data_IF_104927159066
#
_entry.id   IF_104927159066
#
_cell.length_a   1.000
_cell.length_b   1.000
_cell.length_c   1.000
_cell.angle_alpha   90.00
_cell.angle_beta   90.00
_cell.angle_gamma   90.00
#
_symmetry.space_group_name_H-M   'P 1'
#
loop_
_entity.id
_entity.type
_entity.pdbx_description
1 polymer ?
#
# COMPACT_ATOMS: atom_id res chain seq x y z
N UNK A 1 -3.15 26.97 -6.83
CA UNK A 1 -2.89 26.36 -8.11
C UNK A 1 -2.04 24.65 -7.63
N UNK A 2 -1.12 24.19 -7.14
CA UNK A 2 -0.46 22.51 -6.41
C UNK A 2 -2.18 22.09 -6.33
N UNK A 3 -2.72 22.19 -5.33
CA UNK A 3 -4.20 21.62 -4.76
C UNK A 3 -5.22 21.68 -6.45
N UNK A 4 -5.10 22.43 -7.28
CA UNK A 4 -5.85 22.19 -8.09
C UNK A 4 -5.40 20.90 -9.54
N UNK A 5 -4.17 21.03 -9.47
CA UNK A 5 -3.41 20.05 -10.32
C UNK A 5 -3.52 18.53 -9.87
N UNK A 6 -3.35 18.71 -8.09
CA UNK A 6 -3.48 17.62 -7.39
C UNK A 6 -4.68 16.73 -7.60
N UNK A 7 -5.98 17.51 -7.30
CA UNK A 7 -7.22 17.14 -7.53
C UNK A 7 -7.16 16.75 -9.00
N UNK A 8 -6.87 17.24 -10.05
CA UNK A 8 -7.46 16.84 -11.55
C UNK A 8 -6.36 15.33 -11.69
N UNK A 9 -5.17 15.29 -11.35
CA UNK A 9 -4.44 13.98 -11.43
C UNK A 9 -5.05 12.84 -10.64
N UNK A 10 -5.75 13.34 -9.23
CA UNK A 10 -6.30 12.34 -8.90
C UNK A 10 -7.54 12.13 -9.04
N UNK A 11 -8.26 12.73 -10.36
CA UNK A 11 -9.77 12.05 -10.62
C UNK A 11 -9.20 10.53 -11.25
N UNK A 12 -10.50 9.76 -11.31
CA UNK A 12 -10.40 8.49 -11.70
C UNK A 12 -10.66 8.61 -13.16
N UNK A 13 -9.44 8.13 -13.90
CA UNK A 13 -9.69 7.76 -15.61
C UNK A 13 -8.86 8.29 -16.06
N UNK A 14 -8.44 9.45 -15.12
CA UNK A 14 -7.07 10.54 -15.30
C UNK A 14 -5.98 10.22 -16.08
N UNK A 15 -5.77 9.80 -17.55
CA UNK A 15 -5.00 9.95 -18.19
C UNK A 15 -4.55 11.41 -18.66
N UNK A 16 -4.69 12.15 -18.02
CA UNK A 16 -4.75 13.45 -17.89
C UNK A 16 -3.40 14.06 -18.66
N UNK A 17 -3.44 14.44 -19.62
CA UNK A 17 -2.37 14.96 -20.10
C UNK A 17 -1.75 16.27 -19.69
N UNK A 18 -0.79 17.10 -20.02
CA UNK A 18 -0.10 18.67 -19.68
C UNK A 18 -1.45 19.74 -20.23
N UNK A 19 -1.53 19.35 -21.48
CA UNK A 19 -2.99 19.94 -22.29
C UNK A 19 -4.20 20.28 -21.58
N UNK A 20 -4.82 18.80 -20.79
CA UNK A 20 -5.93 18.79 -20.42
C UNK A 20 -5.99 20.50 -18.92
N UNK A 21 -4.59 20.02 -18.43
CA UNK A 21 -4.84 20.57 -17.26
C UNK A 21 -4.56 22.15 -17.90
N UNK A 22 -3.37 22.35 -19.14
CA UNK A 22 -3.43 23.99 -19.47
C UNK A 22 -5.13 24.44 -19.92
N UNK A 23 -5.90 23.59 -20.69
CA UNK A 23 -7.06 23.97 -21.20
C UNK A 23 -7.67 24.20 -19.43
N UNK A 24 -8.27 23.58 -18.37
CA UNK A 24 -9.18 23.24 -17.34
C UNK A 24 -8.36 24.88 -16.28
N UNK A 25 -6.52 25.26 -16.48
CA UNK A 25 -6.42 26.21 -15.47
C UNK A 25 -6.73 26.95 -16.39
N UNK A 26 -5.98 27.13 -17.48
CA UNK A 26 -5.64 28.81 -18.16
C UNK A 26 -4.10 28.97 -17.98
N UNK A 27 -3.32 28.09 -17.58
CA UNK A 27 -1.94 28.13 -16.85
C UNK A 27 -0.91 28.01 -18.10
N UNK A 28 0.12 28.69 -18.89
CA UNK A 28 1.47 28.22 -19.41
C UNK A 28 1.59 26.89 -19.48
N UNK A 29 1.81 25.58 -20.61
CA UNK A 29 2.27 24.40 -20.23
C UNK A 29 3.55 24.25 -19.84
N UNK A 30 4.49 25.08 -19.84
CA UNK A 30 5.92 24.98 -19.28
C UNK A 30 5.96 24.89 -17.83
N UNK A 31 4.64 25.94 -17.11
CA UNK A 31 3.85 25.99 -15.74
C UNK A 31 3.75 24.84 -15.37
N UNK A 32 2.67 24.41 -15.93
CA UNK A 32 2.25 23.47 -15.69
C UNK A 32 3.18 21.64 -15.79
N UNK A 33 3.78 21.72 -16.85
CA UNK A 33 4.38 20.64 -16.48
C UNK A 33 5.96 20.88 -15.96
N UNK A 34 6.15 21.80 -15.53
CA UNK A 34 7.27 21.89 -14.41
C UNK A 34 6.49 21.54 -12.76
N UNK A 35 5.55 22.32 -12.49
CA UNK A 35 4.57 21.94 -11.43
C UNK A 35 4.39 20.71 -11.28
N UNK A 36 3.76 20.12 -12.16
CA UNK A 36 3.19 18.55 -12.32
C UNK A 36 4.41 17.81 -11.58
N UNK A 37 5.72 17.74 -12.53
CA UNK A 37 6.91 16.82 -12.81
C UNK A 37 7.15 16.92 -11.05
N UNK A 38 7.27 18.04 -10.29
CA UNK A 38 7.51 18.41 -8.42
C UNK A 38 6.43 17.59 -7.71
N UNK A 39 5.17 17.62 -8.07
CA UNK A 39 3.83 16.89 -7.55
C UNK A 39 4.20 15.50 -7.54
N UNK A 40 3.98 14.92 -8.81
CA UNK A 40 4.75 13.50 -8.91
C UNK A 40 5.61 13.02 -8.18
N UNK A 41 7.01 13.96 -7.98
CA UNK A 41 8.44 13.69 -7.39
C UNK A 41 7.80 13.16 -6.06
N UNK A 42 7.44 13.95 -6.05
CA UNK A 42 7.49 14.71 -3.79
C UNK A 42 6.09 14.05 -3.15
N UNK A 43 4.99 13.83 -4.05
CA UNK A 43 3.29 13.59 -3.70
C UNK A 43 2.75 12.02 -3.81
N UNK A 44 2.97 12.03 -4.91
CA UNK A 44 2.39 11.01 -5.88
C UNK A 44 3.56 9.68 -6.10
N UNK A 45 2.24 8.25 -5.62
CA UNK A 45 3.43 6.97 -6.03
C UNK A 45 2.64 6.84 -7.66
N UNK A 46 3.26 6.36 -8.35
CA UNK A 46 2.83 5.56 -9.89
C UNK A 46 3.43 3.89 -9.69
N UNK A 47 2.41 3.39 -9.44
CA UNK A 47 2.26 1.82 -9.38
C UNK A 47 1.74 1.06 -10.05
N UNK A 48 2.59 -0.18 -10.93
CA UNK A 48 1.35 -1.27 -11.21
C UNK A 48 0.83 -2.53 -10.36
N UNK A 49 -0.47 -2.69 -10.57
CA UNK A 49 -0.96 -3.15 -9.74
C UNK A 49 -1.43 -4.73 -10.24
N UNK A 50 -0.89 -6.32 -9.99
CA UNK A 50 -1.39 -7.16 -10.63
C UNK A 50 -2.34 -7.57 -9.72
N UNK A 51 -3.58 -8.09 -10.93
CA UNK A 51 -4.65 -8.75 -10.42
C UNK A 51 -4.80 -10.08 -9.99
N UNK A 52 -3.99 -9.76 -8.94
CA UNK A 52 -3.64 -11.48 -8.18
C UNK A 52 -4.70 -12.97 -8.17
N UNK A 53 -5.88 -12.22 -8.39
CA UNK A 53 -7.16 -13.54 -8.52
C UNK A 53 -7.32 -13.59 -9.49
N UNK A 54 -6.73 -12.92 -11.05
CA UNK A 54 -6.90 -13.78 -11.85
C UNK A 54 -5.54 -14.72 -12.57
N UNK A 55 -4.57 -14.55 -11.42
CA UNK A 55 -3.39 -15.57 -11.27
C UNK A 55 -3.44 -16.60 -10.41
N UNK A 56 -4.71 -16.60 -9.73
CA UNK A 56 -4.87 -17.50 -8.86
C UNK A 56 -4.15 -17.13 -8.00
N UNK A 57 -3.26 -16.09 -7.55
CA UNK A 57 -3.07 -16.04 -5.73
C UNK A 57 -4.09 -15.25 -4.80
N UNK A 58 -3.62 -14.92 -3.99
CA UNK A 58 -4.34 -14.45 -2.64
C UNK A 58 -3.42 -13.54 -1.75
N UNK A 59 -3.92 -12.98 -0.97
CA UNK A 59 -3.19 -11.71 -0.62
C UNK A 59 -3.87 -12.04 0.95
N UNK A 60 -2.79 -12.43 1.99
CA UNK A 60 -2.96 -12.13 3.14
C UNK A 60 -2.50 -11.28 4.36
N UNK A 61 -2.90 -10.64 4.95
CA UNK A 61 -2.73 -10.07 6.11
C UNK A 61 -2.04 -11.09 7.27
N UNK A 62 -0.90 -10.64 8.01
CA UNK A 62 -0.21 -11.30 9.34
C UNK A 62 -0.35 -10.53 9.95
N UNK A 63 -0.91 -10.43 11.34
CA UNK A 63 -0.89 -9.76 12.41
C UNK A 63 0.09 -10.17 13.37
N UNK A 64 1.32 -9.58 13.29
CA UNK A 64 2.72 -10.60 14.08
C UNK A 64 2.65 -9.89 16.02
N UNK A 65 2.32 -10.04 16.75
CA UNK A 65 3.04 -10.27 18.42
C UNK A 65 4.61 -10.05 18.40
N UNK A 66 4.91 -9.69 19.07
CA UNK A 66 6.48 -10.21 19.34
C UNK A 66 7.10 -9.46 20.94
N UNK A 67 7.53 -10.92 21.11
CA UNK A 67 8.58 -10.43 22.39
C UNK A 67 9.62 -8.69 22.80
N UNK A 68 9.59 -7.90 23.67
CA UNK A 68 10.58 -7.20 23.98
C UNK A 68 11.60 -6.91 23.18
N UNK A 69 11.28 -5.51 21.96
CA UNK A 69 11.82 -4.96 20.94
C UNK A 69 12.68 -5.74 19.38
N UNK A 70 12.14 -6.44 20.05
CA UNK A 70 12.79 -7.44 18.50
C UNK A 70 11.73 -7.47 17.40
N UNK A 71 11.48 -6.48 17.33
CA UNK A 71 10.22 -6.35 16.00
C UNK A 71 11.07 -5.45 14.45
N UNK A 72 12.08 -4.87 14.93
CA UNK A 72 12.69 -4.40 13.49
C UNK A 72 13.45 -6.05 12.76
N UNK A 73 14.00 -6.88 13.98
CA UNK A 73 14.64 -8.39 13.54
C UNK A 73 13.67 -8.85 12.76
N UNK A 74 13.06 -9.07 13.36
CA UNK A 74 11.92 -9.91 13.05
C UNK A 74 10.93 -9.72 11.17
N UNK A 75 11.19 -7.69 11.29
CA UNK A 75 10.59 -8.03 9.90
C UNK A 75 11.98 -7.72 8.81
N UNK A 76 13.17 -8.01 9.38
CA UNK A 76 14.12 -8.06 7.85
C UNK A 76 14.03 -9.59 7.69
N UNK A 77 13.70 -10.33 8.87
CA UNK A 77 13.46 -11.67 7.88
C UNK A 77 11.99 -12.16 8.10
N UNK A 78 11.44 -11.39 8.11
CA UNK A 78 10.34 -11.43 7.15
C UNK A 78 10.26 -11.25 6.10
N UNK A 79 11.28 -9.94 5.57
CA UNK A 79 11.57 -9.57 4.12
C UNK A 79 12.39 -10.26 3.14
N UNK A 80 12.66 -11.29 3.80
CA UNK A 80 13.56 -12.20 3.00
C UNK A 80 12.56 -13.11 2.50
N UNK A 81 11.83 -13.46 2.83
CA UNK A 81 10.46 -14.80 2.29
C UNK A 81 9.48 -14.33 1.33
N UNK A 82 9.91 -15.06 0.27
CA UNK A 82 9.20 -14.37 -1.36
C UNK A 82 8.05 -14.10 -1.04
N UNK A 83 7.49 -14.70 -0.57
CA UNK A 83 5.90 -14.53 0.14
C UNK A 83 5.79 -12.92 0.54
N UNK A 84 6.03 -12.35 0.85
CA UNK A 84 5.92 -11.28 2.01
C UNK A 84 6.48 -10.17 0.82
N UNK A 85 5.66 -9.37 0.86
CA UNK A 85 5.67 -8.09 -0.08
C UNK A 85 5.36 -6.92 0.47
N UNK A 86 5.03 -6.71 2.15
CA UNK A 86 4.90 -5.45 2.81
C UNK A 86 5.10 -6.14 4.16
N UNK A 87 6.00 -5.39 5.05
CA UNK A 87 5.78 -5.32 6.40
C UNK A 87 5.99 -3.80 6.92
N UNK A 88 4.98 -3.87 7.73
CA UNK A 88 4.84 -2.24 8.12
C UNK A 88 4.93 -2.98 9.79
N UNK A 89 5.37 -1.63 10.66
CA UNK A 89 5.21 -1.34 11.93
C UNK A 89 3.62 -0.96 12.77
N UNK A 90 3.26 -1.53 13.29
CA UNK A 90 1.16 -1.30 13.72
C UNK A 90 1.64 -1.01 15.39
N UNK A 91 0.91 0.42 15.58
CA UNK A 91 0.60 1.24 16.51
C UNK A 91 -0.68 0.90 16.88
N UNK A 92 -1.65 0.79 18.19
CA UNK A 92 -2.87 0.28 18.35
C UNK A 92 -2.84 -0.08 20.03
N UNK A 93 -4.49 0.26 20.39
CA UNK A 93 -4.47 -0.33 21.41
C UNK A 93 -4.56 -2.23 21.83
N UNK A 94 -4.42 -3.08 20.83
CA UNK A 94 -4.12 -4.13 20.58
C UNK A 94 -2.38 -4.40 20.54
N UNK A 95 -2.05 -5.85 21.05
CA UNK A 95 -0.60 -5.70 21.52
C UNK A 95 0.45 -6.78 20.05
N UNK A 96 -0.61 -5.88 18.77
CA UNK A 96 0.07 -6.32 17.43
C UNK A 96 1.47 -4.99 17.11
N UNK A 97 1.83 -5.67 16.87
CA UNK A 97 3.81 -4.99 16.47
C UNK A 97 3.88 -5.21 15.12
N UNK A 98 4.11 -6.26 14.00
CA UNK A 98 3.33 -5.51 12.81
C UNK A 98 2.89 -6.39 12.27
N UNK A 99 2.59 -5.41 10.67
CA UNK A 99 1.55 -6.33 10.10
C UNK A 99 2.25 -6.40 8.53
N UNK A 100 2.06 -7.87 8.02
CA UNK A 100 2.92 -8.16 6.88
C UNK A 100 1.62 -8.64 6.09
N UNK A 101 2.06 -8.18 4.81
CA UNK A 101 1.66 -8.65 3.87
C UNK A 101 1.57 -9.71 3.11
N UNK A 102 1.22 -10.99 2.29
CA UNK A 102 1.74 -12.14 1.99
C UNK A 102 1.01 -12.02 0.49
N UNK A 103 1.96 -12.76 0.10
CA UNK A 103 0.74 -13.33 -1.42
C UNK A 103 1.13 -15.26 -1.30
N UNK A 104 -0.34 -15.77 -1.31
CA UNK A 104 0.01 -17.28 -1.41
C UNK A 104 -0.97 -17.81 -2.47
N UNK A 105 -0.63 -18.84 -3.01
CA UNK A 105 -1.53 -19.61 -3.34
C UNK A 105 -2.21 -19.79 -3.34
N UNK A 106 -2.07 -20.93 -2.10
CA UNK A 106 -3.24 -21.77 -1.38
C UNK A 106 -3.21 -21.55 0.24
N UNK A 107 -4.20 -22.90 0.86
CA UNK A 107 -4.17 -22.72 2.24
C UNK A 107 -2.91 -23.91 2.80
N UNK A 108 -1.97 -24.25 2.14
CA UNK A 108 -1.13 -25.35 2.40
C UNK A 108 0.10 -23.93 2.28
N UNK A 109 0.63 -23.59 1.68
CA UNK A 109 1.60 -22.18 1.54
C UNK A 109 1.26 -21.52 2.43
N UNK A 110 -0.10 -20.89 3.05
CA UNK A 110 -0.44 -19.50 4.06
C UNK A 110 0.31 -20.65 5.18
N UNK A 111 -0.26 -21.67 5.33
CA UNK A 111 -0.19 -22.93 6.92
C UNK A 111 1.20 -22.63 6.80
N UNK A 112 2.26 -23.29 6.08
CA UNK A 112 3.44 -23.45 5.74
C UNK A 112 4.28 -21.91 6.16
N UNK A 113 3.44 -20.94 6.36
CA UNK A 113 4.35 -19.74 5.88
C UNK A 113 4.00 -19.01 7.14
N UNK A 114 2.68 -19.38 8.00
CA UNK A 114 2.50 -19.77 9.74
C UNK A 114 3.87 -20.19 10.28
N UNK A 115 3.61 -21.12 10.40
CA UNK A 115 4.87 -22.05 11.07
C UNK A 115 5.54 -21.52 10.90
N UNK A 116 6.20 -21.17 10.06
CA UNK A 116 7.74 -20.45 9.83
C UNK A 116 7.47 -19.58 10.27
N UNK A 117 6.53 -18.44 10.56
CA UNK A 117 6.90 -16.95 10.95
C UNK A 117 6.84 -17.53 12.81
N UNK A 118 5.57 -18.33 13.05
CA UNK A 118 5.50 -18.49 14.46
C UNK A 118 7.00 -19.32 15.37
N UNK A 119 8.11 -20.10 14.00
CA UNK A 119 8.91 -20.21 14.70
C UNK A 119 10.19 -19.68 14.86
N UNK A 120 10.10 -18.36 14.33
CA UNK A 120 11.25 -17.24 14.39
C UNK A 120 11.17 -16.88 16.09
N UNK A 121 12.79 -16.73 16.42
CA UNK A 121 12.91 -16.00 17.69
C UNK A 121 12.27 -14.73 17.83
N UNK A 122 11.40 -14.66 18.72
CA UNK A 122 10.68 -13.61 19.82
C UNK A 122 9.21 -13.30 19.52
N UNK A 123 9.04 -14.23 17.81
CA UNK A 123 7.38 -14.29 17.30
C UNK A 123 6.53 -14.89 18.76
N UNK A 124 5.60 -14.22 19.16
CA UNK A 124 4.87 -14.36 20.76
C UNK A 124 3.35 -15.48 19.63
N UNK A 125 2.64 -14.79 18.88
CA UNK A 125 1.62 -15.07 17.97
C UNK A 125 1.98 -14.27 16.49
N UNK A 126 1.18 -14.98 15.97
CA UNK A 126 0.58 -14.69 14.11
C UNK A 126 -1.19 -15.09 14.20
N UNK A 127 -1.93 -13.99 14.25
CA UNK A 127 -2.74 -13.94 13.09
C UNK A 127 -2.98 -13.68 12.06
N UNK A 128 -3.60 -14.05 11.32
CA UNK A 128 -4.30 -13.62 9.48
C UNK A 128 -5.27 -13.27 9.10
N UNK A 129 -5.41 -12.21 8.56
CA UNK A 129 -6.88 -12.17 7.77
C UNK A 129 -6.47 -12.17 6.70
N UNK A 130 -7.98 -11.94 5.98
CA UNK A 130 -7.85 -12.29 4.31
C UNK A 130 -9.37 -11.35 4.07
N UNK A 131 -9.09 -10.42 2.81
CA UNK A 131 -10.18 -9.77 2.15
C UNK A 131 -10.48 -10.34 1.31
N UNK A 132 -11.91 -11.21 1.42
CA UNK A 132 -12.35 -12.22 0.59
C UNK A 132 -13.15 -11.54 -0.23
N UNK A 133 -13.86 -10.37 -0.10
CA UNK A 133 -14.66 -9.41 -1.28
C UNK A 133 -14.83 -8.29 -0.99
N UNK A 134 -14.18 -7.50 -1.66
CA UNK A 134 -14.23 -6.05 -1.65
C UNK A 134 -15.40 -5.43 -2.08
N UNK A 135 -16.20 -4.51 -1.11
CA UNK A 135 -17.38 -4.33 -1.20
C UNK A 135 -17.52 -2.83 -1.29
N UNK A 136 -16.58 -2.14 -1.45
CA UNK A 136 -16.19 -0.85 -2.14
C UNK A 136 -14.56 -0.23 -1.82
N UNK A 137 -14.42 0.50 -2.73
CA UNK A 137 -13.28 1.20 -2.42
C UNK A 137 -12.87 2.55 -3.29
N UNK A 138 -12.46 3.69 -2.97
CA UNK A 138 -12.44 4.79 -3.63
C UNK A 138 -10.97 4.92 -4.19
N UNK A 139 -10.73 5.20 -6.47
CA UNK A 139 -9.85 5.02 -6.31
C UNK A 139 -8.88 6.18 -5.89
N UNK A 140 -9.51 7.32 -5.54
CA UNK A 140 -8.81 8.74 -5.48
C UNK A 140 -9.09 9.11 -3.95
N UNK A 141 -8.07 9.70 -3.56
CA UNK A 141 -8.03 10.93 -2.40
C UNK A 141 -9.14 11.37 -2.68
N UNK A 142 -10.01 11.79 -1.69
CA UNK A 142 -11.50 12.80 -1.90
C UNK A 142 -10.53 14.39 -1.64
N UNK A 143 -10.86 14.83 -2.46
CA UNK A 143 -10.90 16.81 -2.86
C UNK A 143 -10.93 17.26 -1.49
N UNK A 144 -11.94 17.10 -0.39
CA UNK A 144 -11.44 17.26 0.98
C UNK A 144 -10.48 17.02 1.69
N UNK A 145 -9.37 16.10 1.48
CA UNK A 145 -8.52 15.67 2.24
C UNK A 145 -7.28 16.56 1.66
N UNK A 146 -7.03 16.68 0.23
CA UNK A 146 -6.43 17.59 -0.93
C UNK A 146 -6.39 19.53 -0.47
N UNK A 147 -7.64 19.29 0.44
CA UNK A 147 -7.97 21.05 0.55
C UNK A 147 -7.67 21.51 2.06
N UNK A 148 -7.03 20.07 2.79
CA UNK A 148 -6.56 20.29 3.92
C UNK A 148 -4.91 20.60 3.85
N UNK A 149 -4.56 19.85 2.85
CA UNK A 149 -2.72 20.38 2.60
C UNK A 149 -2.89 21.94 2.34
#
# INVERSE_FOLDING_TARGET
MDKQILKILLEPNSGISSHVLEEKLGLPRSTIQRRRKHLEKEYLEHTYSLNLGSLGFRRVDLLIYTGGGATQAIAKELLKLEEVVYVGRSIGEHTIDLRAEVIVKDNSELLGLLELVKAMESVKDVIWSEIVDVIGQKRSVPAGIIDRL
#
